data_IF_165054486913
#
_entry.id   IF_165054486913
#
_cell.length_a   1.000
_cell.length_b   1.000
_cell.length_c   1.000
_cell.angle_alpha   90.00
_cell.angle_beta   90.00
_cell.angle_gamma   90.00
#
_symmetry.space_group_name_H-M   'P 1'
#
loop_
_entity.id
_entity.type
_entity.pdbx_description
1 polymer ?
#
# COMPACT_ATOMS: atom_id res chain seq x y z
N UNK A 1 -4.74 22.19 -8.38
CA UNK A 1 -6.00 21.91 -7.98
C UNK A 1 -5.88 21.13 -6.78
N UNK A 2 -5.85 21.39 -5.46
CA UNK A 2 -5.69 20.46 -4.24
C UNK A 2 -7.70 19.30 -3.81
N UNK A 3 -7.60 18.48 -3.71
CA UNK A 3 -8.89 17.82 -4.28
C UNK A 3 -9.25 17.29 -2.77
N UNK A 4 -10.51 18.32 -2.10
CA UNK A 4 -10.53 17.93 -0.28
C UNK A 4 -11.38 16.56 -0.10
N UNK A 5 -12.26 16.42 -0.99
CA UNK A 5 -13.57 15.97 -1.23
C UNK A 5 -13.48 14.82 -2.55
N UNK A 6 -14.39 13.48 -2.32
CA UNK A 6 -14.57 12.80 -3.38
C UNK A 6 -15.27 13.76 -3.97
N UNK A 7 -16.88 14.34 -3.11
CA UNK A 7 -17.83 15.01 -4.40
C UNK A 7 -17.41 16.84 -4.44
N UNK A 8 -15.73 16.66 -4.60
CA UNK A 8 -15.60 18.04 -4.97
C UNK A 8 -16.14 18.19 -6.76
N UNK A 9 -16.08 19.35 -6.76
CA UNK A 9 -16.28 19.37 -8.61
C UNK A 9 -15.59 18.67 -9.59
N UNK A 10 -14.27 18.18 -9.51
CA UNK A 10 -13.34 17.26 -10.15
C UNK A 10 -14.30 15.77 -9.74
N UNK A 11 -14.67 15.38 -9.05
CA UNK A 11 -15.37 14.04 -8.32
C UNK A 11 -16.18 14.15 -9.17
N UNK A 12 -17.52 14.84 -9.17
CA UNK A 12 -18.83 15.10 -10.12
C UNK A 12 -18.51 14.79 -11.54
N UNK A 13 -17.29 15.44 -11.78
CA UNK A 13 -16.98 15.32 -13.66
C UNK A 13 -16.54 13.88 -13.54
N UNK A 14 -15.72 13.47 -12.49
CA UNK A 14 -15.20 12.11 -12.98
C UNK A 14 -16.08 11.38 -12.71
N UNK A 15 -17.06 11.25 -12.25
CA UNK A 15 -18.23 10.96 -11.88
C UNK A 15 -19.39 10.57 -13.52
N UNK A 16 -18.74 11.47 -14.08
CA UNK A 16 -19.96 11.34 -15.82
C UNK A 16 -18.96 10.17 -16.67
N UNK A 17 -19.62 10.51 -17.81
CA UNK A 17 -19.24 9.29 -18.58
C UNK A 17 -17.59 9.43 -19.29
N UNK A 18 -16.80 8.58 -19.18
CA UNK A 18 -14.91 8.93 -19.35
C UNK A 18 -14.76 9.30 -20.65
N UNK A 19 -15.81 9.43 -21.80
CA UNK A 19 -15.60 9.89 -23.27
C UNK A 19 -15.52 11.29 -23.28
N UNK A 20 -15.84 12.29 -22.12
CA UNK A 20 -16.25 13.70 -22.19
C UNK A 20 -14.74 14.33 -21.76
N UNK A 21 -14.21 13.67 -20.12
CA UNK A 21 -13.17 14.24 -19.64
C UNK A 21 -11.91 13.56 -19.92
N UNK A 22 -10.73 14.18 -20.20
CA UNK A 22 -9.50 13.69 -19.54
C UNK A 22 -8.59 14.17 -18.03
N UNK A 23 -8.81 13.14 -17.30
CA UNK A 23 -8.62 13.73 -16.24
C UNK A 23 -7.06 13.42 -15.92
N UNK A 24 -6.05 14.07 -15.85
CA UNK A 24 -4.73 14.50 -15.64
C UNK A 24 -4.41 14.70 -14.36
N UNK A 25 -3.94 13.52 -13.50
CA UNK A 25 -3.83 13.51 -12.25
C UNK A 25 -2.29 13.79 -11.66
N UNK A 26 -1.75 14.90 -11.62
CA UNK A 26 -0.21 15.22 -11.54
C UNK A 26 -0.44 14.75 -9.66
N UNK A 27 -0.04 13.31 -9.07
CA UNK A 27 0.14 13.81 -7.57
C UNK A 27 1.87 14.42 -6.96
N UNK A 28 1.65 15.11 -6.30
CA UNK A 28 3.03 15.52 -5.53
C UNK A 28 4.22 14.21 -5.64
N UNK A 29 3.85 13.58 -5.06
CA UNK A 29 5.00 12.24 -5.36
C UNK A 29 4.20 11.85 -6.35
N UNK A 30 5.16 10.90 -7.62
CA UNK A 30 4.53 10.32 -8.77
C UNK A 30 4.30 9.00 -7.97
N UNK A 31 3.21 8.04 -7.97
CA UNK A 31 2.73 6.78 -8.16
C UNK A 31 3.68 6.11 -9.25
N UNK A 32 3.36 6.42 -10.28
CA UNK A 32 3.55 5.40 -11.56
C UNK A 32 4.90 6.25 -12.21
N UNK A 33 5.63 5.38 -13.43
CA UNK A 33 6.14 6.16 -14.28
C UNK A 33 4.56 6.86 -14.97
N UNK A 34 4.91 8.33 -15.53
CA UNK A 34 4.01 9.01 -15.87
C UNK A 34 4.75 9.66 -16.89
N UNK A 35 4.00 9.38 -18.51
CA UNK A 35 4.56 9.85 -19.40
C UNK A 35 3.14 10.29 -19.91
N UNK A 36 3.29 11.51 -20.42
CA UNK A 36 2.08 12.65 -20.90
C UNK A 36 2.41 13.02 -22.47
N UNK A 37 1.77 12.46 -23.36
CA UNK A 37 1.69 12.56 -24.70
C UNK A 37 0.60 14.15 -25.16
N UNK A 38 1.49 14.87 -26.19
CA UNK A 38 0.94 16.26 -26.84
C UNK A 38 0.06 14.87 -27.60
N UNK A 39 -1.60 15.37 -27.67
CA UNK A 39 -2.83 15.05 -28.65
C UNK A 39 -2.79 15.97 -29.22
N UNK A 40 -2.09 15.55 -30.33
CA UNK A 40 -2.60 16.07 -31.96
C UNK A 40 -4.06 15.35 -32.14
N UNK A 41 -5.20 16.25 -32.05
CA UNK A 41 -6.06 15.76 -32.26
C UNK A 41 -5.42 15.46 -33.92
N UNK A 42 -6.19 13.71 -34.44
CA UNK A 42 -6.29 13.74 -35.82
C UNK A 42 -7.71 15.07 -36.74
N UNK A 43 -6.55 15.71 -36.98
CA UNK A 43 -7.87 16.73 -37.90
C UNK A 43 -9.03 15.60 -38.68
N UNK A 44 -9.70 15.39 -38.44
CA UNK A 44 -11.17 15.00 -39.56
C UNK A 44 -10.87 15.59 -41.05
N UNK A 45 -10.50 14.65 -42.15
CA UNK A 45 -10.32 14.67 -43.20
C UNK A 45 -11.43 16.02 -43.51
N UNK A 46 -11.20 17.06 -44.38
CA UNK A 46 -12.11 17.76 -44.85
C UNK A 46 -12.84 17.26 -45.87
N UNK A 47 -13.81 17.17 -46.18
CA UNK A 47 -14.31 16.62 -47.50
C UNK A 47 -14.01 17.42 -48.58
N UNK A 48 -13.21 16.79 -48.95
CA UNK A 48 -12.67 17.17 -50.69
C UNK A 48 -13.73 17.21 -51.45
N UNK A 49 -14.66 18.27 -51.84
CA UNK A 49 -15.77 18.43 -52.64
C UNK A 49 -14.74 18.20 -54.37
N UNK A 50 -14.97 16.77 -54.70
CA UNK A 50 -14.61 16.75 -55.76
C UNK A 50 -15.18 17.86 -57.35
N UNK A 51 -14.62 18.68 -57.51
CA UNK A 51 -14.34 19.24 -58.93
C UNK A 51 -13.60 18.06 -60.39
N UNK A 52 -14.81 17.48 -60.62
CA UNK A 52 -14.16 16.60 -61.73
C UNK A 52 -14.00 17.51 -62.95
N UNK A 53 -12.25 17.37 -62.97
CA UNK A 53 -11.36 17.49 -63.91
C UNK A 53 -10.24 16.70 -64.38
N UNK A 54 -10.10 16.10 -65.93
CA UNK A 54 -9.38 15.58 -66.07
C UNK A 54 -7.60 15.77 -65.49
N UNK A 55 -6.99 14.80 -65.72
CA UNK A 55 -5.20 14.40 -66.22
C UNK A 55 -4.74 15.05 -64.72
N UNK A 56 -3.67 14.31 -64.26
CA UNK A 56 -2.47 13.55 -64.00
C UNK A 56 -1.76 13.03 -62.93
N UNK A 57 -0.80 12.01 -62.90
CA UNK A 57 -0.84 10.85 -61.45
C UNK A 57 0.03 11.92 -61.21
N UNK A 58 -0.69 12.58 -59.95
CA UNK A 58 0.07 13.20 -58.62
C UNK A 58 0.57 11.85 -57.63
N UNK A 59 1.64 11.55 -57.46
CA UNK A 59 1.87 10.64 -56.20
C UNK A 59 1.64 11.23 -54.88
N UNK A 60 0.32 11.27 -54.69
CA UNK A 60 0.20 11.31 -52.51
C UNK A 60 1.31 11.05 -51.87
N UNK A 61 2.04 11.81 -51.47
CA UNK A 61 3.24 11.97 -50.12
C UNK A 61 2.28 11.70 -49.09
N UNK A 62 2.28 10.12 -48.68
CA UNK A 62 2.15 9.68 -47.62
C UNK A 62 3.60 10.96 -46.66
N UNK A 63 2.44 11.66 -45.65
CA UNK A 63 3.23 12.80 -44.87
C UNK A 63 3.63 11.61 -43.65
N UNK A 64 4.45 11.25 -43.28
CA UNK A 64 4.94 10.41 -41.91
C UNK A 64 3.79 11.11 -40.65
N UNK A 65 3.25 9.94 -39.87
CA UNK A 65 2.56 10.77 -39.33
C UNK A 65 3.49 11.49 -37.73
N UNK A 66 3.74 12.97 -37.69
CA UNK A 66 4.86 13.18 -36.76
C UNK A 66 4.30 12.82 -35.43
N UNK A 67 6.25 12.71 -35.01
CA UNK A 67 6.61 11.82 -33.94
C UNK A 67 5.55 12.41 -32.74
N UNK A 68 5.27 11.24 -31.53
CA UNK A 68 3.95 11.66 -30.69
C UNK A 68 5.20 12.70 -29.72
N UNK A 69 4.81 13.74 -29.68
CA UNK A 69 5.78 15.05 -28.76
C UNK A 69 5.16 14.19 -26.88
N UNK A 70 6.33 13.93 -26.26
CA UNK A 70 6.65 14.11 -24.89
C UNK A 70 6.02 15.38 -24.31
N UNK A 71 5.17 15.39 -23.62
CA UNK A 71 5.22 17.11 -22.68
C UNK A 71 5.56 16.90 -21.84
N UNK A 72 5.72 15.72 -21.05
CA UNK A 72 6.08 15.57 -19.64
C UNK A 72 6.57 14.03 -19.25
N UNK A 73 7.65 13.78 -18.37
CA UNK A 73 7.72 12.47 -17.96
C UNK A 73 8.04 12.50 -16.55
N UNK A 74 7.86 11.83 -15.89
CA UNK A 74 8.61 11.59 -14.54
C UNK A 74 8.86 9.81 -14.54
N UNK A 75 9.28 9.29 -13.45
CA UNK A 75 9.70 8.45 -12.65
C UNK A 75 9.02 8.09 -11.32
N UNK A 76 8.59 6.80 -11.19
CA UNK A 76 7.50 6.52 -9.89
C UNK A 76 8.63 7.06 -8.70
N UNK A 77 8.58 7.92 -7.89
CA UNK A 77 8.81 8.37 -6.68
C UNK A 77 9.29 9.78 -7.10
N UNK A 78 9.59 10.35 -7.71
CA UNK A 78 9.84 11.29 -8.43
C UNK A 78 8.66 12.76 -7.60
N UNK A 79 8.99 14.03 -7.39
CA UNK A 79 8.76 14.88 -6.84
C UNK A 79 7.89 15.94 -8.01
N UNK A 80 7.08 16.32 -8.10
CA UNK A 80 5.91 16.77 -8.63
C UNK A 80 6.60 18.48 -9.06
N UNK A 81 7.36 19.00 -8.18
CA UNK A 81 7.70 19.78 -8.22
C UNK A 81 9.28 19.70 -7.00
N UNK A 82 10.44 21.24 -7.47
CA UNK A 82 11.58 20.62 -6.53
C UNK A 82 10.94 21.11 -5.08
N UNK A 83 11.22 20.37 -4.23
CA UNK A 83 10.86 21.02 -2.90
C UNK A 83 12.69 21.09 -2.44
N UNK A 84 12.80 22.42 -1.16
CA UNK A 84 14.35 22.83 -1.16
C UNK A 84 14.27 21.36 0.29
N UNK A 85 13.67 21.05 1.03
CA UNK A 85 14.19 19.64 1.45
C UNK A 85 13.56 18.47 1.12
N UNK A 86 13.38 17.93 -0.47
CA UNK A 86 13.62 17.19 -1.10
C UNK A 86 12.05 16.26 -0.34
N UNK A 87 12.78 14.90 -0.51
CA UNK A 87 11.65 13.65 0.58
C UNK A 87 11.51 14.39 1.89
N UNK A 88 12.32 14.33 3.10
CA UNK A 88 12.76 14.95 4.38
C UNK A 88 11.19 16.23 4.25
N UNK A 89 11.18 17.41 3.88
CA UNK A 89 10.22 17.81 3.56
C UNK A 89 8.67 17.40 3.32
N UNK A 90 9.05 16.78 2.44
CA UNK A 90 7.29 15.75 1.81
C UNK A 90 6.88 15.10 3.56
N UNK A 91 7.88 14.47 3.75
CA UNK A 91 7.89 13.33 5.28
C UNK A 91 7.18 14.05 6.29
N UNK A 92 7.84 15.02 6.64
CA UNK A 92 7.29 16.65 7.59
C UNK A 92 5.49 16.89 7.14
N UNK A 93 5.29 17.68 5.80
CA UNK A 93 3.99 18.08 5.28
C UNK A 93 2.78 16.63 5.69
N UNK A 94 3.21 15.75 5.37
CA UNK A 94 2.44 14.20 5.43
C UNK A 94 2.04 14.05 7.03
N UNK A 95 3.27 14.08 7.98
CA UNK A 95 2.95 13.92 9.27
C UNK A 95 2.63 15.23 10.18
N UNK A 96 2.31 16.60 9.45
CA UNK A 96 1.25 16.90 10.22
C UNK A 96 -0.24 17.40 9.74
N UNK A 97 -0.20 16.70 8.65
CA UNK A 97 -1.33 16.68 7.97
C UNK A 97 -2.26 15.52 8.06
N UNK A 98 -1.68 14.35 8.09
CA UNK A 98 -1.92 13.13 8.72
C UNK A 98 -2.50 12.88 7.05
N UNK A 99 -2.22 11.04 6.85
CA UNK A 99 -1.91 10.16 5.43
C UNK A 99 -3.14 10.57 4.91
N UNK A 100 -4.52 10.58 5.10
CA UNK A 100 -5.64 11.06 4.85
C UNK A 100 -5.62 12.42 4.13
N UNK A 101 -5.54 13.64 4.78
CA UNK A 101 -5.44 14.42 4.38
C UNK A 101 -4.33 14.88 2.92
N UNK A 102 -3.12 14.12 3.59
CA UNK A 102 -2.12 14.29 2.18
C UNK A 102 -2.66 13.65 1.02
N UNK A 103 -3.01 12.15 0.95
CA UNK A 103 -3.95 11.55 -0.14
C UNK A 103 -4.63 12.31 -0.87
N UNK A 104 -5.73 13.09 -0.21
CA UNK A 104 -6.57 13.80 -0.69
C UNK A 104 -5.56 15.37 -1.30
N UNK A 105 -5.16 15.90 -0.66
CA UNK A 105 -4.73 17.37 -1.37
C UNK A 105 -3.46 17.16 -1.63
N UNK A 106 -2.48 16.20 -1.63
CA UNK A 106 -1.10 16.20 -2.57
C UNK A 106 -0.96 15.33 -3.27
N UNK A 107 -1.59 13.97 -2.82
CA UNK A 107 -1.96 12.86 -3.82
C UNK A 107 -3.01 12.46 -4.92
N UNK A 108 -4.06 13.82 -4.77
CA UNK A 108 -4.95 14.02 -5.40
C UNK A 108 -6.27 12.71 -5.30
N UNK A 109 -5.65 11.71 -4.61
CA UNK A 109 -6.83 10.73 -3.92
C UNK A 109 -7.64 11.16 -2.97
N UNK A 110 -8.82 12.05 -2.76
CA UNK A 110 -9.98 11.68 -1.86
C UNK A 110 -10.54 10.34 -1.18
N UNK A 111 -10.68 9.67 -0.74
CA UNK A 111 -11.50 8.15 -0.44
C UNK A 111 -12.26 9.15 0.51
N UNK A 112 -13.79 8.45 1.14
CA UNK A 112 -14.77 8.63 2.06
C UNK A 112 -13.52 8.01 3.18
N UNK A 113 -13.99 8.21 4.17
CA UNK A 113 -13.22 7.95 5.68
C UNK A 113 -14.64 6.15 5.46
N UNK A 114 -15.99 6.38 5.23
CA UNK A 114 -16.12 5.45 5.28
C UNK A 114 -16.37 4.42 3.76
N UNK A 115 -15.31 4.27 3.09
CA UNK A 115 -15.15 3.28 2.00
C UNK A 115 -14.68 2.31 2.41
N UNK A 116 -13.93 2.01 3.16
CA UNK A 116 -13.26 0.73 3.93
C UNK A 116 -14.00 -0.32 4.96
N UNK A 117 -13.84 -1.45 5.03
CA UNK A 117 -14.17 -2.68 5.63
C UNK A 117 -14.30 -2.62 6.78
N UNK A 118 -12.83 -1.91 7.49
CA UNK A 118 -12.75 -1.69 8.86
C UNK A 118 -12.85 -0.46 9.31
N UNK A 119 -14.33 0.16 10.67
CA UNK A 119 -14.63 1.27 10.71
C UNK A 119 -13.09 2.00 12.28
N UNK A 120 -13.06 2.66 12.27
CA UNK A 120 -12.00 3.28 12.76
C UNK A 120 -12.33 2.91 14.60
N UNK A 121 -13.74 3.32 14.84
CA UNK A 121 -14.34 2.74 15.96
C UNK A 121 -14.27 1.52 16.68
N UNK A 122 -13.81 0.51 15.54
CA UNK A 122 -13.65 -0.88 16.17
C UNK A 122 -11.93 -0.93 16.50
N UNK A 123 -10.91 -0.28 16.16
CA UNK A 123 -9.47 0.08 16.59
C UNK A 123 -9.73 0.90 18.20
N UNK A 124 -9.64 0.20 19.05
CA UNK A 124 -9.09 0.16 20.11
C UNK A 124 -7.59 0.91 20.53
N UNK A 125 -7.64 1.70 21.56
CA UNK A 125 -6.29 2.78 22.17
C UNK A 125 -5.74 2.31 22.97
N UNK A 126 -4.44 1.88 22.93
CA UNK A 126 -4.06 2.15 24.26
C UNK A 126 -3.07 3.15 24.82
N UNK A 127 -2.47 3.89 25.72
CA UNK A 127 -1.42 4.88 25.76
C UNK A 127 0.20 4.24 26.75
N UNK A 128 -0.32 3.10 27.17
CA UNK A 128 1.01 2.57 27.96
C UNK A 128 1.13 1.39 27.33
N UNK A 129 2.03 0.24 27.31
CA UNK A 129 2.26 -0.65 27.15
C UNK A 129 1.44 -1.55 28.10
N UNK A 130 1.13 -2.71 28.08
CA UNK A 130 1.05 -3.31 29.40
C UNK A 130 1.47 -3.79 29.85
N UNK A 131 1.63 -3.84 31.11
CA UNK A 131 3.04 -4.38 31.95
C UNK A 131 3.39 -6.04 31.80
N UNK A 132 2.48 -6.83 31.36
CA UNK A 132 3.09 -7.73 31.01
C UNK A 132 3.02 -8.32 29.40
N UNK A 133 4.18 -7.81 28.92
CA UNK A 133 4.57 -7.95 27.75
C UNK A 133 4.38 -9.91 27.76
N UNK A 134 3.58 -10.46 27.07
CA UNK A 134 3.21 -11.79 26.61
C UNK A 134 3.15 -12.37 25.47
N UNK A 135 3.65 -13.59 24.62
CA UNK A 135 3.44 -13.63 23.67
C UNK A 135 3.63 -12.70 22.58
N UNK A 136 4.47 -12.31 22.73
CA UNK A 136 4.84 -11.66 21.10
C UNK A 136 5.09 -12.06 19.76
N UNK A 137 4.67 -11.82 19.12
CA UNK A 137 4.41 -12.61 17.59
C UNK A 137 5.09 -11.42 16.61
N UNK A 138 5.65 -11.34 15.73
CA UNK A 138 6.03 -10.49 14.73
C UNK A 138 5.55 -11.24 13.51
N UNK A 139 4.80 -10.51 12.52
CA UNK A 139 4.53 -10.95 11.67
C UNK A 139 5.52 -10.23 10.03
N UNK A 140 5.97 -10.72 9.70
CA UNK A 140 6.76 -9.97 8.40
C UNK A 140 5.65 -10.92 6.91
N UNK A 141 5.47 -9.91 6.22
CA UNK A 141 5.22 -9.54 4.75
C UNK A 141 6.76 -8.96 3.79
N UNK A 142 7.02 -9.83 3.21
CA UNK A 142 8.47 -9.73 2.82
C UNK A 142 8.14 -9.50 1.19
N UNK A 143 8.67 -8.27 0.76
CA UNK A 143 9.79 -8.16 -0.71
C UNK A 143 10.63 -8.01 -0.60
N UNK A 144 11.35 -8.29 -1.51
CA UNK A 144 12.84 -7.74 -2.12
C UNK A 144 12.60 -6.79 -2.95
N UNK A 145 13.05 -6.23 -2.23
CA UNK A 145 13.51 -4.99 -3.66
C UNK A 145 14.58 -5.14 -4.89
N UNK A 146 14.66 -4.89 -5.79
CA UNK A 146 15.81 -4.35 -6.52
C UNK A 146 16.00 -3.16 -7.32
N UNK A 147 15.34 -2.58 -7.07
CA UNK A 147 14.73 -1.25 -8.32
C UNK A 147 13.64 -0.31 -7.07
N UNK A 148 13.48 1.12 -7.32
CA UNK A 148 12.57 2.31 -6.65
C UNK A 148 11.32 1.69 -6.40
N UNK A 149 10.67 0.78 -7.75
CA UNK A 149 9.73 0.43 -8.36
C UNK A 149 9.01 -1.05 -6.94
N UNK A 150 10.11 -1.26 -6.56
CA UNK A 150 9.64 -2.44 -5.14
C UNK A 150 8.88 -2.20 -4.25
N UNK A 151 7.92 -3.42 -3.97
CA UNK A 151 7.30 -3.36 -2.48
C UNK A 151 8.12 -3.33 -1.70
N UNK A 152 6.98 -2.92 -0.33
CA UNK A 152 8.03 -2.46 0.99
C UNK A 152 7.98 -4.46 1.49
N UNK A 153 9.17 -4.11 2.56
CA UNK A 153 9.18 -5.27 3.28
C UNK A 153 8.45 -4.32 4.27
N UNK A 154 7.13 -5.62 5.21
CA UNK A 154 6.82 -4.61 6.49
C UNK A 154 6.68 -5.98 7.87
N UNK A 155 7.04 -5.24 8.54
CA UNK A 155 6.91 -6.47 10.11
C UNK A 155 5.75 -5.45 10.87
N UNK A 156 4.84 -6.46 11.56
CA UNK A 156 3.73 -5.80 12.58
C UNK A 156 4.25 -6.68 13.51
N UNK A 157 4.38 -6.17 14.68
CA UNK A 157 4.89 -6.56 16.39
C UNK A 157 4.16 -6.83 16.83
N UNK A 158 3.29 -7.85 17.67
CA UNK A 158 2.21 -7.55 18.33
C UNK A 158 2.23 -8.25 19.38
N UNK A 159 1.66 -8.02 20.83
CA UNK A 159 1.49 -8.97 21.35
C UNK A 159 0.16 -9.72 22.05
N UNK A 160 -0.18 -10.67 22.42
CA UNK A 160 -1.39 -11.44 22.85
C UNK A 160 -1.65 -11.22 24.24
N UNK A 161 -2.22 -11.02 24.82
CA UNK A 161 -2.82 -10.58 26.12
C UNK A 161 -4.32 -10.98 26.60
N UNK A 162 -4.54 -12.36 27.11
CA UNK A 162 -5.64 -13.24 27.24
C UNK A 162 -6.47 -13.49 25.13
N UNK A 163 -7.17 -12.67 25.32
CA UNK A 163 -7.81 -12.56 23.42
C UNK A 163 -7.90 -11.24 23.18
N UNK A 164 -7.22 -10.74 23.80
CA UNK A 164 -6.81 -8.72 23.11
C UNK A 164 -5.25 -8.82 22.30
N UNK A 165 -5.65 -8.01 21.14
CA UNK A 165 -3.88 -8.13 20.39
C UNK A 165 -3.76 -6.62 20.01
N UNK A 166 -2.75 -6.29 20.87
CA UNK A 166 -2.09 -4.93 20.39
C UNK A 166 -0.82 -5.01 19.86
N UNK A 167 -1.05 -3.86 18.87
CA UNK A 167 -0.06 -3.63 17.97
C UNK A 167 1.22 -2.82 18.70
N UNK A 168 2.10 -3.14 18.82
CA UNK A 168 2.91 -2.50 19.31
C UNK A 168 3.90 -1.95 18.63
N UNK A 169 4.43 -2.12 17.38
CA UNK A 169 5.36 -1.49 16.59
C UNK A 169 4.98 -1.89 14.52
N UNK A 170 5.37 -1.10 14.24
CA UNK A 170 5.01 -1.42 12.85
C UNK A 170 6.54 -1.02 11.86
N UNK A 171 7.32 -2.18 11.32
CA UNK A 171 8.73 -1.54 10.39
C UNK A 171 8.16 -1.78 9.02
N UNK A 172 8.47 -0.51 8.14
CA UNK A 172 8.19 -0.76 6.67
C UNK A 172 9.33 0.14 6.10
N UNK A 173 9.96 -0.44 5.35
CA UNK A 173 10.79 0.04 4.59
C UNK A 173 11.10 -0.82 2.99
N UNK A 174 11.55 -0.29 1.88
CA UNK A 174 12.31 -1.05 0.67
C UNK A 174 13.48 -1.54 0.77
N UNK A 175 14.19 -2.85 1.14
CA UNK A 175 14.95 -3.74 1.21
C UNK A 175 15.05 -4.60 0.19
N UNK A 176 16.72 -4.44 0.24
CA UNK A 176 17.65 -5.47 -0.68
C UNK A 176 17.45 -6.61 0.54
N UNK A 177 17.65 -7.71 -0.19
CA UNK A 177 18.38 -8.90 0.73
C UNK A 177 18.97 -8.82 2.11
N UNK A 178 20.07 -8.80 2.18
CA UNK A 178 20.78 -8.45 3.01
C UNK A 178 20.70 -7.60 4.19
N UNK A 179 19.41 -6.42 3.69
CA UNK A 179 19.56 -5.73 4.59
C UNK A 179 17.98 -5.82 5.41
N UNK A 180 17.20 -6.70 4.24
CA UNK A 180 15.98 -7.60 5.15
C UNK A 180 16.19 -7.99 6.35
N UNK A 181 17.20 -8.96 5.91
CA UNK A 181 18.37 -9.99 6.74
C UNK A 181 18.22 -9.47 8.56
N UNK A 182 19.51 -8.21 8.18
CA UNK A 182 20.11 -7.55 9.12
C UNK A 182 18.61 -6.66 10.17
N UNK A 183 17.55 -6.37 9.34
CA UNK A 183 16.26 -5.64 10.06
C UNK A 183 15.41 -7.23 10.88
N UNK A 184 15.20 -8.22 10.45
CA UNK A 184 14.92 -9.23 10.94
C UNK A 184 15.01 -9.75 12.54
N UNK A 185 16.98 -9.51 12.28
CA UNK A 185 17.74 -10.26 13.12
C UNK A 185 18.13 -9.23 14.39
N UNK A 186 17.66 -7.83 14.00
CA UNK A 186 17.72 -6.46 14.73
C UNK A 186 15.77 -5.99 15.38
N UNK A 187 15.07 -6.16 14.82
CA UNK A 187 13.83 -6.35 15.55
C UNK A 187 13.46 -7.40 16.47
N UNK A 188 13.84 -8.52 16.12
CA UNK A 188 13.90 -10.00 16.46
C UNK A 188 14.74 -9.98 17.85
N UNK A 189 16.00 -8.98 17.96
CA UNK A 189 16.57 -8.92 19.62
C UNK A 189 16.20 -7.77 20.01
N UNK A 190 15.45 -6.77 19.52
CA UNK A 190 14.76 -5.64 20.23
C UNK A 190 13.80 -6.11 20.85
N UNK A 191 12.44 -7.40 20.64
CA UNK A 191 11.43 -7.60 21.19
C UNK A 191 11.49 -8.91 21.19
N UNK A 192 12.00 -9.77 21.15
CA UNK A 192 12.37 -11.28 21.71
C UNK A 192 11.06 -11.74 21.18
N UNK A 193 10.42 -11.91 20.30
CA UNK A 193 9.37 -13.12 19.81
C UNK A 193 9.16 -14.36 20.18
N UNK A 194 8.65 -14.44 20.39
CA UNK A 194 8.28 -16.23 20.72
C UNK A 194 7.45 -16.92 19.71
N UNK A 195 7.17 -15.74 18.84
CA UNK A 195 6.99 -16.24 16.88
C UNK A 195 7.03 -15.46 16.04
N UNK A 196 8.12 -15.71 15.26
CA UNK A 196 8.23 -14.92 13.70
C UNK A 196 7.59 -15.22 12.47
N UNK A 197 6.69 -15.27 12.31
CA UNK A 197 5.74 -15.29 10.85
C UNK A 197 6.40 -15.04 9.95
N UNK A 198 6.57 -15.80 8.57
CA UNK A 198 6.98 -15.00 7.55
C UNK A 198 6.32 -15.77 6.33
N UNK A 199 5.74 -15.02 5.63
CA UNK A 199 5.37 -15.29 3.89
C UNK A 199 6.26 -16.48 3.38
N UNK A 200 5.96 -17.34 3.16
CA UNK A 200 6.91 -17.95 2.01
C UNK A 200 6.89 -18.57 0.53
N UNK A 201 6.63 -17.04 0.47
CA UNK A 201 6.62 -16.22 -1.15
C UNK A 201 7.83 -15.80 -1.64
N UNK A 202 8.23 -16.34 -2.87
CA UNK A 202 9.53 -15.67 -3.09
C UNK A 202 10.72 -15.50 -2.17
N UNK A 203 11.35 -14.11 -1.98
CA UNK A 203 12.47 -13.97 -1.11
C UNK A 203 11.94 -14.10 0.48
N UNK A 204 10.50 -14.90 0.65
CA UNK A 204 10.39 -14.81 2.19
C UNK A 204 11.03 -16.68 2.28
N UNK A 205 11.28 -17.29 1.11
CA UNK A 205 11.48 -18.47 1.18
C UNK A 205 12.88 -18.79 1.56
N UNK A 206 13.30 -17.75 0.77
CA UNK A 206 15.40 -17.87 0.93
C UNK A 206 15.34 -17.29 2.14
N UNK A 207 14.70 -16.64 2.56
CA UNK A 207 14.96 -15.39 3.97
C UNK A 207 14.77 -17.15 5.43
N UNK A 208 13.45 -17.67 5.24
CA UNK A 208 12.89 -18.79 6.28
C UNK A 208 13.82 -19.89 6.33
N UNK A 209 14.54 -20.39 5.09
CA UNK A 209 15.73 -21.24 5.36
C UNK A 209 16.78 -21.23 5.78
N UNK A 210 17.17 -19.86 5.31
CA UNK A 210 18.65 -19.27 6.15
C UNK A 210 18.56 -18.79 7.44
N UNK A 211 17.25 -18.54 8.05
CA UNK A 211 17.51 -18.08 9.30
C UNK A 211 16.79 -19.22 10.23
N UNK A 212 16.45 -20.14 9.46
CA UNK A 212 16.28 -21.29 10.19
C UNK A 212 17.53 -22.46 10.21
N UNK A 213 18.53 -21.92 9.63
CA UNK A 213 19.90 -22.56 10.12
C UNK A 213 20.92 -22.56 10.22
N UNK A 214 20.93 -20.35 10.43
CA UNK A 214 22.15 -19.72 11.10
C UNK A 214 21.34 -19.21 12.21
N UNK A 215 20.06 -19.26 12.83
CA UNK A 215 19.98 -18.94 13.80
C UNK A 215 18.35 -19.66 14.84
N UNK A 216 18.52 -19.34 16.52
CA UNK A 216 17.77 -20.26 16.97
C UNK A 216 16.38 -19.39 16.93
N UNK A 217 16.15 -18.30 15.71
CA UNK A 217 15.07 -17.73 16.01
C UNK A 217 13.78 -18.60 16.05
N UNK A 218 12.12 -18.28 16.46
CA UNK A 218 11.03 -18.86 16.48
C UNK A 218 10.37 -19.25 14.93
N UNK A 219 11.03 -19.08 13.84
CA UNK A 219 10.62 -18.82 12.30
C UNK A 219 9.47 -19.64 12.32
N UNK A 220 8.01 -19.40 12.16
CA UNK A 220 7.18 -19.98 11.15
C UNK A 220 6.63 -19.81 10.09
N UNK A 221 6.86 -20.47 9.12
CA UNK A 221 6.50 -20.48 7.61
C UNK A 221 5.31 -20.21 7.49
N UNK A 222 4.41 -19.30 6.58
CA UNK A 222 3.10 -19.08 6.31
C UNK A 222 3.20 -18.94 4.82
N UNK A 223 1.97 -19.57 4.71
CA UNK A 223 1.32 -20.15 3.15
C UNK A 223 0.21 -19.47 3.17
N UNK A 224 -0.03 -18.57 2.38
CA UNK A 224 -1.23 -17.93 2.40
C UNK A 224 -2.02 -18.69 1.19
N UNK A 225 -3.30 -18.92 2.34
CA UNK A 225 -4.29 -19.99 1.00
C UNK A 225 -5.70 -19.01 0.57
N UNK A 226 -6.34 -18.75 -0.14
CA UNK A 226 -7.24 -17.59 -0.68
C UNK A 226 -6.80 -16.34 -1.14
N UNK A 227 -7.78 -15.66 -2.14
CA UNK A 227 -7.17 -14.53 -2.51
C UNK A 227 -7.21 -13.52 -1.18
N UNK A 228 -6.88 -12.69 -1.19
CA UNK A 228 -6.38 -11.37 -0.22
C UNK A 228 -7.46 -10.49 0.31
N UNK A 229 -8.47 -10.52 -0.28
CA UNK A 229 -9.77 -9.81 0.06
C UNK A 229 -10.45 -10.70 0.83
N UNK A 230 -10.83 -11.98 0.51
CA UNK A 230 -11.52 -13.11 1.59
C UNK A 230 -10.45 -13.39 2.61
N UNK A 231 -9.27 -13.28 2.99
CA UNK A 231 -8.39 -13.81 3.76
C UNK A 231 -8.50 -12.04 4.72
N UNK A 232 -8.72 -10.86 4.11
CA UNK A 232 -9.12 -9.95 5.31
C UNK A 232 -10.86 -9.99 5.85
N UNK A 233 -11.26 -10.18 4.95
CA UNK A 233 -12.92 -10.88 5.67
C UNK A 233 -12.93 -11.86 6.95
N UNK A 234 -11.67 -12.59 6.82
CA UNK A 234 -12.04 -13.67 7.55
C UNK A 234 -11.30 -12.79 8.59
N UNK A 235 -10.95 -11.80 9.22
CA UNK A 235 -10.12 -11.08 10.37
C UNK A 235 -10.93 -9.97 10.73
N UNK A 236 -12.19 -9.75 10.03
CA UNK A 236 -13.03 -8.56 10.65
C UNK A 236 -14.09 -8.34 11.92
N UNK A 237 -14.33 -9.71 11.62
CA UNK A 237 -15.17 -9.91 13.31
C UNK A 237 -13.77 -10.12 14.74
N UNK A 238 -12.80 -10.09 14.34
CA UNK A 238 -11.73 -9.86 15.55
C UNK A 238 -12.34 -8.50 15.34
N UNK A 239 -11.42 -7.38 14.46
CA UNK A 239 -11.67 -6.00 14.86
C UNK A 239 -12.96 -5.69 15.57
N UNK A 240 -13.62 -5.67 14.49
CA UNK A 240 -15.25 -5.29 15.07
C UNK A 240 -15.86 -5.42 16.58
N UNK A 241 -15.00 -6.84 17.01
CA UNK A 241 -15.45 -7.41 18.39
C UNK A 241 -14.25 -6.47 19.31
N UNK A 242 -13.87 -5.24 18.93
CA UNK A 242 -13.07 -4.44 19.88
C UNK A 242 -11.91 -5.35 20.62
N UNK A 243 -11.30 -6.33 19.65
CA UNK A 243 -10.25 -6.94 20.15
C UNK A 243 -8.40 -6.09 20.08
N UNK A 244 -9.07 -5.55 19.14
CA UNK A 244 -7.78 -5.00 18.43
C UNK A 244 -7.05 -3.73 18.87
N UNK A 245 -5.90 -3.21 19.63
CA UNK A 245 -5.47 -2.02 20.07
C UNK A 245 -4.31 -1.70 19.68
N UNK A 246 -4.24 -0.08 18.98
CA UNK A 246 -3.18 0.44 18.65
C UNK A 246 -2.92 1.35 19.60
N UNK A 247 -0.98 2.36 19.78
CA UNK A 247 -1.10 2.80 20.45
C UNK A 247 -1.83 4.03 20.24
N UNK A 248 -1.79 5.07 21.37
CA UNK A 248 -2.64 6.36 20.73
C UNK A 248 -1.65 7.25 20.23
N UNK A 249 -0.16 7.17 20.13
CA UNK A 249 0.96 7.80 18.97
C UNK A 249 2.14 6.38 18.92
N UNK A 250 2.18 6.70 17.62
CA UNK A 250 3.58 6.31 17.23
C UNK A 250 3.75 7.25 15.58
N UNK A 251 5.05 7.08 15.07
CA UNK A 251 5.36 7.46 13.85
C UNK A 251 4.88 6.74 13.46
N UNK A 252 4.58 5.31 12.88
CA UNK A 252 4.21 4.56 11.88
C UNK A 252 2.49 4.66 12.00
N UNK A 253 2.03 5.18 12.71
CA UNK A 253 0.15 4.99 13.17
C UNK A 253 -0.72 5.43 12.34
N UNK A 254 -0.51 6.52 11.76
CA UNK A 254 -1.14 7.66 10.45
C UNK A 254 -1.07 6.40 8.88
N UNK A 255 0.22 6.13 8.59
CA UNK A 255 0.12 5.32 7.74
C UNK A 255 -0.37 3.88 7.97
N UNK A 256 -0.48 3.59 8.58
CA UNK A 256 -0.51 2.23 8.73
C UNK A 256 -2.39 2.33 9.17
N UNK A 257 -2.97 3.41 9.73
CA UNK A 257 -4.21 3.22 10.02
C UNK A 257 -4.90 3.78 8.59
N UNK A 258 -4.45 4.69 8.07
CA UNK A 258 -4.95 4.97 6.34
C UNK A 258 -5.01 3.39 5.33
N UNK A 259 -3.75 2.74 5.65
CA UNK A 259 -3.96 1.64 4.62
C UNK A 259 -4.95 0.87 5.36
N UNK A 260 -5.16 0.13 6.62
CA UNK A 260 -6.34 -0.11 7.09
C UNK A 260 -7.46 0.16 6.87
N UNK A 261 -8.04 1.07 7.00
CA UNK A 261 -9.43 1.79 7.08
C UNK A 261 -9.83 2.25 5.52
N UNK A 262 -8.73 1.83 4.64
CA UNK A 262 -9.07 2.11 3.43
C UNK A 262 -9.13 1.26 2.31
N UNK A 263 -8.34 -0.22 2.99
CA UNK A 263 -8.37 -1.24 2.10
C UNK A 263 -9.87 -1.90 1.84
N UNK A 264 -10.27 -2.06 0.46
CA UNK A 264 -9.45 -2.98 -0.67
C UNK A 264 -8.94 -0.95 -1.36
N UNK A 265 -8.88 -0.03 -1.22
CA UNK A 265 -8.63 0.79 -2.45
C UNK A 265 -7.56 1.80 -2.02
N UNK A 266 -6.57 1.21 -1.16
CA UNK A 266 -5.20 1.27 -1.26
C UNK A 266 -4.48 1.03 -2.05
N UNK A 267 -3.29 1.50 -2.83
CA UNK A 267 -2.66 1.41 -3.64
C UNK A 267 -1.30 -0.13 -2.67
N UNK A 268 -1.13 0.44 -1.57
CA UNK A 268 -0.42 -0.38 -0.97
C UNK A 268 -1.14 -1.23 -0.08
N UNK A 269 -1.14 -2.43 0.20
CA UNK A 269 -1.96 -3.52 1.07
C UNK A 269 -0.66 -4.30 1.75
N UNK A 270 1.01 -3.83 2.12
CA UNK A 270 1.20 -4.81 2.69
C UNK A 270 1.89 -5.05 4.25
N UNK A 271 1.12 -3.32 4.99
CA UNK A 271 0.72 -3.75 6.16
C UNK A 271 -0.69 -4.50 6.02
N UNK A 272 -1.50 -4.21 5.40
CA UNK A 272 -2.76 -4.99 5.98
C UNK A 272 -2.22 -6.41 5.13
N UNK A 273 -1.41 -6.70 4.52
CA UNK A 273 -1.08 -8.53 4.52
C UNK A 273 -0.68 -9.09 5.89
N UNK A 274 0.63 -8.06 6.09
CA UNK A 274 0.90 -8.40 7.70
C UNK A 274 0.52 -8.52 8.91
N UNK A 275 -0.58 -7.99 8.81
CA UNK A 275 -1.66 -7.82 9.79
C UNK A 275 -2.84 -8.87 9.98
N UNK A 276 -3.15 -8.97 8.46
CA UNK A 276 -4.16 -10.62 8.76
C UNK A 276 -3.54 -11.37 8.18
N UNK A 277 -1.93 -11.88 8.15
CA UNK A 277 -1.27 -13.08 8.31
C UNK A 277 -1.15 -13.52 9.98
N UNK A 278 -1.00 -12.28 10.75
CA UNK A 278 -1.05 -12.19 12.11
C UNK A 278 -2.08 -12.73 13.02
N UNK A 279 -3.71 -11.82 12.66
CA UNK A 279 -5.07 -12.13 13.16
C UNK A 279 -5.19 -13.70 11.97
N UNK A 280 -5.10 -14.32 11.34
CA UNK A 280 -5.24 -15.15 11.37
C UNK A 280 -4.72 -16.38 11.66
N UNK A 281 -3.46 -16.48 11.57
CA UNK A 281 -2.60 -17.31 12.74
C UNK A 281 -2.94 -17.39 14.09
N UNK A 282 -3.34 -16.13 15.04
CA UNK A 282 -3.39 -16.66 15.96
C UNK A 282 -5.00 -16.95 16.73
N UNK A 283 -6.17 -16.99 15.69
CA UNK A 283 -7.45 -17.43 15.57
C UNK A 283 -7.26 -18.83 15.28
N UNK A 284 -5.96 -18.94 14.56
CA UNK A 284 -5.94 -20.77 14.23
C UNK A 284 -5.24 -21.55 15.20
N UNK A 285 -4.43 -20.85 15.72
CA UNK A 285 -3.95 -21.53 17.38
C UNK A 285 -4.60 -21.35 18.06
N UNK A 286 -5.62 -20.50 18.52
CA UNK A 286 -6.28 -20.20 19.15
C UNK A 286 -7.36 -21.49 19.88
N UNK A 287 -8.41 -21.62 18.19
CA UNK A 287 -9.00 -22.79 18.14
C UNK A 287 -8.08 -24.26 18.21
N UNK A 288 -7.31 -24.51 17.65
CA UNK A 288 -6.63 -25.82 18.01
C UNK A 288 -6.57 -26.33 19.58
N UNK A 289 -6.30 -24.96 20.37
CA UNK A 289 -6.03 -25.46 21.95
C UNK A 289 -7.85 -25.67 22.39
N UNK A 290 -8.62 -24.77 21.82
CA UNK A 290 -10.00 -24.97 22.04
C UNK A 290 -10.47 -26.39 21.81
N UNK A 291 -10.07 -26.91 20.73
CA UNK A 291 -10.61 -28.58 20.19
C UNK A 291 -9.98 -29.33 21.22
N UNK A 292 -8.66 -29.10 21.25
CA UNK A 292 -8.24 -30.59 22.34
C UNK A 292 -9.02 -30.67 23.42
N UNK A 293 -9.11 -29.00 24.59
CA UNK A 293 -9.22 -29.34 25.59
C UNK A 293 -10.81 -29.67 25.34
N UNK A 294 -11.47 -29.85 24.32
CA UNK A 294 -12.77 -30.39 24.15
C UNK A 294 -13.11 -31.97 23.76
N UNK A 295 -11.69 -32.64 24.12
CA UNK A 295 -11.98 -33.99 23.93
C UNK A 295 -11.43 -34.31 25.05
#
# INVERSE_FOLDING_TARGET
>A
MHRLHQEDLTGHLLSKPKNIWHHICLPMISENKQVIYSIKKPMPPVPVIRVAQHCATRRLYNKPASPVRILYSREEGQLLYLLDGGKEEVEIIKAELGSYAFAAQYQQNPLPLSSGIIKPEWLKRYKKFPDNLSHITQSWDTAVSTSNMSNFSVCTTWAKIDNKFYLLDVYRAKLEYPKLKEQVLSLAARWTPHAILIEAKTSGQQLVQELKTNSDLPIIEIVPHDDKLTRFHQIVPIIESGKVFLPHQAVWLNDFEYEILMFPETRHDDQVDSTVQYLQWVRNSTSRVTAVRAL
#
